data_IF_315086311066
#
_entry.id   IF_315086311066
#
_cell.length_a   1.000
_cell.length_b   1.000
_cell.length_c   1.000
_cell.angle_alpha   90.00
_cell.angle_beta   90.00
_cell.angle_gamma   90.00
#
_symmetry.space_group_name_H-M   'P 1'
#
loop_
_entity.id
_entity.type
_entity.pdbx_description
1 polymer ?
#
# COMPACT_ATOMS: atom_id res chain seq x y z
N UNK A 1 33.93 55.82 54.29
CA UNK A 1 34.76 54.87 54.78
C UNK A 1 34.53 53.48 54.42
N UNK A 2 34.80 52.36 53.58
CA UNK A 2 35.94 52.39 52.84
C UNK A 2 34.92 51.69 51.31
N UNK A 3 36.03 52.14 50.27
CA UNK A 3 35.62 51.69 48.67
C UNK A 3 37.45 50.79 48.23
N UNK A 4 37.23 50.40 47.47
CA UNK A 4 36.83 49.43 46.30
C UNK A 4 37.64 48.66 45.82
N UNK A 5 37.39 47.32 45.08
CA UNK A 5 38.02 46.71 43.57
C UNK A 5 36.98 45.78 43.16
N UNK A 6 36.21 46.57 41.79
CA UNK A 6 37.13 46.26 40.58
C UNK A 6 37.06 45.18 39.59
N UNK A 7 36.02 44.81 38.92
CA UNK A 7 36.86 44.03 37.66
C UNK A 7 35.67 43.59 36.82
N UNK A 8 34.84 44.26 35.94
CA UNK A 8 34.86 44.26 34.13
C UNK A 8 34.11 42.43 34.14
N UNK A 9 33.63 42.97 32.87
CA UNK A 9 33.44 41.65 31.92
C UNK A 9 31.79 41.95 31.00
N UNK A 10 32.34 42.81 30.17
CA UNK A 10 31.53 42.86 28.85
C UNK A 10 30.38 42.01 28.55
N UNK A 11 29.77 43.17 27.85
CA UNK A 11 29.04 43.25 26.77
C UNK A 11 28.88 42.56 25.38
N UNK A 12 27.41 41.69 25.56
CA UNK A 12 27.45 41.08 24.00
C UNK A 12 25.96 41.18 23.98
N UNK A 13 25.73 42.14 22.62
CA UNK A 13 24.89 42.05 21.83
C UNK A 13 24.30 41.33 21.10
N UNK A 14 23.82 39.62 20.82
CA UNK A 14 23.46 39.01 20.15
C UNK A 14 21.79 38.75 20.02
N UNK A 15 21.55 40.07 18.59
CA UNK A 15 20.67 39.60 17.92
C UNK A 15 20.66 38.58 16.92
N UNK A 16 20.30 37.52 17.52
CA UNK A 16 19.77 36.43 16.96
C UNK A 16 19.15 36.39 16.01
N UNK A 17 18.59 36.27 14.81
CA UNK A 17 17.69 35.98 13.81
C UNK A 17 17.79 34.32 14.29
N UNK A 18 16.74 33.98 14.35
CA UNK A 18 16.52 32.89 14.68
C UNK A 18 15.48 32.53 12.86
N UNK A 19 15.95 32.28 12.28
CA UNK A 19 15.51 32.64 10.94
C UNK A 19 14.97 30.88 11.22
N UNK A 20 13.83 30.70 11.29
CA UNK A 20 12.85 29.84 10.27
C UNK A 20 12.99 28.29 10.19
N UNK A 21 12.69 27.90 11.45
CA UNK A 21 12.32 26.42 11.14
C UNK A 21 11.09 26.09 11.20
N UNK A 22 10.62 26.78 10.73
CA UNK A 22 9.37 26.09 9.54
C UNK A 22 9.64 25.06 9.05
N UNK A 23 9.65 23.60 10.45
CA UNK A 23 9.82 22.21 9.04
C UNK A 23 8.29 22.13 9.21
N UNK A 24 8.25 22.49 7.69
CA UNK A 24 7.07 22.52 6.76
C UNK A 24 6.99 21.49 6.85
N UNK A 25 5.90 20.60 7.69
CA UNK A 25 5.13 19.47 7.68
C UNK A 25 4.44 18.77 6.03
N UNK A 26 5.39 18.80 5.25
CA UNK A 26 5.21 18.73 3.72
C UNK A 26 3.99 17.49 3.73
N UNK A 27 3.11 18.16 3.59
CA UNK A 27 1.40 17.16 3.67
C UNK A 27 1.85 16.05 2.55
N UNK A 28 1.64 14.94 3.44
CA UNK A 28 2.17 13.65 2.29
C UNK A 28 0.51 13.26 1.23
N UNK A 29 1.28 14.17 -0.28
CA UNK A 29 -0.04 14.52 -0.50
C UNK A 29 -0.31 13.34 -1.60
N UNK A 30 -1.31 12.80 -1.51
CA UNK A 30 -2.58 12.60 -2.41
C UNK A 30 -2.09 12.30 -4.00
N UNK A 31 -1.52 11.42 -4.44
CA UNK A 31 -1.19 10.94 -6.12
C UNK A 31 -2.59 10.38 -6.43
N UNK A 32 -2.46 11.09 -7.39
CA UNK A 32 -3.96 9.65 -8.47
C UNK A 32 -3.15 8.50 -9.23
N UNK A 33 -4.40 7.43 -8.90
CA UNK A 33 -3.91 6.37 -9.78
C UNK A 33 -3.00 5.35 -8.45
N UNK A 34 -2.17 3.88 -9.44
CA UNK A 34 -1.18 3.25 -8.43
C UNK A 34 -0.05 3.19 -8.78
N UNK A 35 1.17 3.56 -7.70
CA UNK A 35 2.53 3.72 -7.98
C UNK A 35 2.87 2.80 -8.97
N UNK A 36 3.74 2.89 -10.23
CA UNK A 36 4.46 2.19 -11.43
C UNK A 36 4.32 0.86 -11.06
N UNK A 37 5.75 0.99 -9.87
CA UNK A 37 5.65 -0.43 -8.82
C UNK A 37 5.51 -1.68 -8.27
N UNK A 38 3.72 -1.23 -8.43
CA UNK A 38 2.38 -2.20 -7.49
C UNK A 38 2.09 -2.26 -9.05
N UNK A 39 2.08 -2.40 -10.10
CA UNK A 39 1.11 -2.41 -11.37
C UNK A 39 1.49 -3.78 -12.17
N UNK A 40 1.08 -4.43 -11.22
CA UNK A 40 1.13 -6.36 -11.78
C UNK A 40 0.19 -6.76 -11.19
N UNK A 41 0.14 -8.14 -11.34
CA UNK A 41 -0.30 -9.06 -10.41
C UNK A 41 0.64 -9.60 -9.48
N UNK A 42 0.29 -9.52 -8.36
CA UNK A 42 1.15 -10.62 -6.83
C UNK A 42 0.27 -11.53 -6.32
N UNK A 43 0.81 -12.79 -6.31
CA UNK A 43 0.51 -13.93 -5.54
C UNK A 43 0.77 -14.22 -4.19
N UNK A 44 -0.51 -14.68 -3.60
CA UNK A 44 -0.23 -15.32 -1.97
C UNK A 44 -0.10 -16.57 -2.33
N UNK A 45 1.24 -17.38 -1.91
CA UNK A 45 1.71 -19.03 -2.18
C UNK A 45 1.22 -19.51 -1.01
N UNK A 46 0.60 -18.96 -0.35
CA UNK A 46 0.05 -20.12 0.73
C UNK A 46 -0.53 -21.61 0.80
N UNK A 47 -1.17 -22.08 1.90
CA UNK A 47 -1.15 -23.67 1.46
C UNK A 47 -2.74 -24.18 1.89
N UNK A 48 -3.30 -25.20 1.39
CA UNK A 48 -4.65 -25.18 0.87
C UNK A 48 -5.17 -24.42 0.24
N UNK A 49 -6.35 -23.94 0.97
CA UNK A 49 -7.56 -22.69 0.07
C UNK A 49 -6.52 -21.22 -0.01
N UNK A 50 -5.72 -20.97 1.28
CA UNK A 50 -5.18 -20.00 1.11
C UNK A 50 -4.08 -19.56 0.07
N UNK A 51 -4.82 -19.45 -1.41
CA UNK A 51 -3.84 -18.92 -2.40
C UNK A 51 -4.36 -17.82 -3.30
N UNK A 52 -4.09 -16.89 -2.91
CA UNK A 52 -4.71 -15.82 -3.72
C UNK A 52 -3.73 -14.55 -4.79
N UNK A 53 -4.86 -13.87 -5.08
CA UNK A 53 -3.71 -13.00 -6.17
C UNK A 53 -4.73 -11.41 -5.50
N UNK A 54 -3.37 -10.77 -6.11
CA UNK A 54 -4.27 -9.35 -6.78
C UNK A 54 -3.33 -8.89 -7.70
N UNK A 55 -4.13 -7.82 -8.39
CA UNK A 55 -3.53 -7.38 -9.69
C UNK A 55 -3.91 -6.02 -9.29
N UNK A 56 -2.90 -4.97 -9.63
CA UNK A 56 -2.69 -3.33 -9.92
C UNK A 56 -2.43 -3.21 -11.30
N UNK A 57 -3.66 -2.16 -11.67
CA UNK A 57 -3.50 -1.33 -12.76
C UNK A 57 -3.35 0.02 -12.28
N UNK A 58 -3.46 0.88 -13.39
CA UNK A 58 -3.18 2.48 -13.49
C UNK A 58 -3.98 2.80 -12.35
N UNK A 59 -5.41 2.38 -12.13
CA UNK A 59 -6.17 3.22 -11.52
C UNK A 59 -7.04 2.31 -10.66
N UNK A 60 -6.78 1.06 -10.82
CA UNK A 60 -7.56 -0.37 -9.85
C UNK A 60 -6.89 -1.41 -9.54
N UNK A 61 -7.28 -1.89 -8.31
CA UNK A 61 -7.26 -2.90 -8.02
C UNK A 61 -7.80 -4.14 -8.18
N UNK A 62 -7.76 -5.31 -8.32
CA UNK A 62 -8.54 -6.78 -8.17
C UNK A 62 -7.82 -7.74 -7.94
N UNK A 63 -8.63 -8.56 -6.96
CA UNK A 63 -8.17 -9.81 -6.20
C UNK A 63 -9.51 -10.41 -6.02
N UNK A 64 -8.85 -12.11 -5.45
CA UNK A 64 -9.42 -13.16 -5.24
C UNK A 64 -8.62 -13.92 -4.52
N UNK A 65 -9.59 -14.89 -3.40
CA UNK A 65 -8.47 -16.72 -3.55
C UNK A 65 -8.79 -17.42 -5.44
N UNK A 66 -7.79 -18.49 -5.06
CA UNK A 66 -7.80 -19.22 -6.58
C UNK A 66 -8.94 -20.24 -5.67
N UNK A 67 -9.60 -21.15 -6.73
CA UNK A 67 -10.51 -22.42 -6.58
C UNK A 67 -9.64 -23.50 -7.21
N UNK A 68 -10.01 -24.65 -6.52
CA UNK A 68 -9.47 -26.25 -6.86
C UNK A 68 -9.86 -26.58 -8.28
N UNK A 69 -9.20 -26.93 -8.93
CA UNK A 69 -10.69 -28.05 -9.86
C UNK A 69 -10.06 -28.67 -9.76
N UNK A 70 -10.55 -30.24 -9.27
CA UNK A 70 -10.52 -31.46 -8.10
C UNK A 70 -10.10 -32.53 -9.50
N UNK A 71 -10.35 -32.68 -10.33
CA UNK A 71 -10.06 -33.17 -11.56
C UNK A 71 -8.89 -33.26 -12.38
N UNK A 72 -8.28 -32.15 -12.32
CA UNK A 72 -6.82 -31.38 -12.86
C UNK A 72 -6.30 -31.10 -11.78
N UNK A 73 -6.28 -31.12 -10.18
CA UNK A 73 -5.40 -30.60 -9.70
C UNK A 73 -4.84 -29.14 -9.67
N UNK A 74 -5.51 -28.40 -10.41
CA UNK A 74 -5.09 -27.13 -11.27
C UNK A 74 -5.92 -26.05 -10.69
N UNK A 75 -5.05 -24.87 -10.21
CA UNK A 75 -5.99 -23.72 -9.64
C UNK A 75 -6.35 -22.54 -10.17
N UNK A 76 -7.60 -21.99 -10.40
CA UNK A 76 -8.50 -21.18 -11.14
C UNK A 76 -8.55 -19.74 -10.47
N UNK A 77 -8.38 -18.57 -11.12
CA UNK A 77 -8.73 -17.47 -10.13
C UNK A 77 -10.23 -17.12 -10.13
N UNK A 78 -10.70 -17.00 -8.84
CA UNK A 78 -12.11 -16.55 -9.11
C UNK A 78 -12.29 -15.23 -8.94
N UNK A 79 -13.57 -15.02 -9.90
CA UNK A 79 -13.89 -13.69 -9.90
C UNK A 79 -13.59 -13.02 -9.04
N UNK A 80 -12.28 -11.28 -9.22
CA UNK A 80 -12.01 -10.58 -8.54
C UNK A 80 -12.66 -9.65 -8.39
N UNK A 81 -12.88 -9.03 -7.00
CA UNK A 81 -13.44 -7.82 -6.63
C UNK A 81 -12.08 -6.96 -5.81
N UNK A 82 -12.59 -5.36 -6.01
CA UNK A 82 -11.44 -4.73 -5.53
C UNK A 82 -11.87 -3.52 -5.38
N UNK A 83 -10.44 -2.32 -5.57
CA UNK A 83 -10.86 -0.57 -5.42
C UNK A 83 -10.64 -0.52 -6.70
N UNK A 84 -11.47 0.57 -6.95
CA UNK A 84 -11.42 1.21 -8.04
C UNK A 84 -10.88 3.04 -7.79
N UNK A 85 -11.10 3.89 -9.04
CA UNK A 85 -10.34 5.27 -8.72
C UNK A 85 -9.27 5.47 -7.62
N UNK A 86 -8.43 4.92 -7.06
CA UNK A 86 -6.98 4.75 -6.78
C UNK A 86 -6.39 5.99 -6.70
N UNK A 87 -5.81 6.37 -5.07
CA UNK A 87 -4.80 7.17 -5.24
C UNK A 87 -3.62 6.87 -3.80
N UNK A 88 -2.78 7.51 -4.05
CA UNK A 88 -2.08 6.81 -3.17
C UNK A 88 -1.33 7.87 -2.30
N UNK A 89 -0.81 7.65 -1.19
CA UNK A 89 0.48 8.71 -0.81
C UNK A 89 1.93 7.50 -0.68
N UNK A 90 3.11 8.30 -1.05
CA UNK A 90 4.07 7.73 -0.64
C UNK A 90 4.53 8.06 1.03
N UNK A 91 4.88 7.30 1.75
CA UNK A 91 5.66 6.97 3.16
C UNK A 91 6.83 6.86 2.81
N UNK A 92 7.79 6.80 2.33
CA UNK A 92 9.29 6.36 1.85
C UNK A 92 9.54 5.22 2.14
N UNK A 93 10.50 4.67 1.70
CA UNK A 93 10.86 3.47 2.02
C UNK A 93 10.09 2.48 1.20
N UNK A 94 9.80 2.53 -0.25
CA UNK A 94 8.96 2.23 -0.46
C UNK A 94 7.49 1.48 0.12
N UNK A 95 7.35 1.87 1.07
CA UNK A 95 5.89 1.77 1.76
C UNK A 95 4.88 2.81 1.39
N UNK A 96 3.64 2.28 0.89
CA UNK A 96 2.93 3.54 0.40
C UNK A 96 1.69 3.33 0.93
N UNK A 97 0.49 4.00 1.19
CA UNK A 97 -0.94 3.94 1.32
C UNK A 97 -1.42 4.22 0.28
N UNK A 98 -2.37 3.19 -0.21
CA UNK A 98 -3.74 3.42 -1.35
C UNK A 98 -4.85 3.72 -0.36
N UNK A 99 -5.75 4.39 -1.17
CA UNK A 99 -7.05 4.64 -1.44
C UNK A 99 -7.73 4.77 -1.77
N UNK A 100 -9.23 4.04 -1.97
CA UNK A 100 -10.14 3.83 -3.14
C UNK A 100 -11.34 3.33 -2.86
N UNK A 101 -12.21 3.29 -3.70
CA UNK A 101 -13.64 2.95 -3.70
C UNK A 101 -14.11 1.38 -3.95
N UNK A 102 -14.71 0.87 -2.88
CA UNK A 102 -14.83 -0.87 -3.69
C UNK A 102 -15.81 -0.95 -4.44
N UNK A 103 -15.36 -2.16 -5.09
CA UNK A 103 -16.52 -2.23 -6.64
C UNK A 103 -16.47 -3.88 -6.33
N UNK A 104 -17.86 -4.31 -6.92
CA UNK A 104 -17.73 -5.66 -7.11
C UNK A 104 -17.84 -6.00 -8.63
N UNK A 105 -17.19 -7.15 -9.27
CA UNK A 105 -17.40 -7.52 -10.37
C UNK A 105 -18.91 -7.90 -10.67
N UNK A 106 -19.22 -7.51 -11.99
CA UNK A 106 -20.53 -7.95 -12.72
C UNK A 106 -21.08 -8.71 -12.09
N UNK A 107 -22.61 -9.47 -11.43
CA UNK A 107 -23.23 -10.42 -11.20
C UNK A 107 -22.92 -10.73 -9.70
N UNK A 108 -21.72 -9.72 -8.55
CA UNK A 108 -21.40 -9.91 -7.34
C UNK A 108 -21.62 -8.93 -6.92
N UNK A 109 -22.36 -9.07 -5.68
CA UNK A 109 -22.43 -8.37 -4.42
C UNK A 109 -21.51 -8.19 -3.42
N UNK A 110 -20.87 -7.26 -3.31
CA UNK A 110 -19.93 -7.32 -1.88
C UNK A 110 -20.51 -6.51 -0.88
N UNK A 111 -20.12 -6.64 0.45
CA UNK A 111 -21.24 -5.96 1.90
C UNK A 111 -20.72 -4.45 1.60
N UNK A 112 -19.78 -3.98 1.19
CA UNK A 112 -19.36 -2.61 0.87
C UNK A 112 -19.15 -1.89 -0.05
N UNK A 113 -19.88 -1.89 -1.29
CA UNK A 113 -19.94 -1.64 -2.60
C UNK A 113 -19.77 -0.21 -2.52
N UNK A 114 -19.16 0.68 -2.99
CA UNK A 114 -19.31 2.33 -2.96
C UNK A 114 -18.45 2.70 -1.51
N UNK A 115 -17.84 2.41 -0.57
CA UNK A 115 -17.07 2.30 0.21
C UNK A 115 -15.72 2.54 0.06
N UNK A 116 -15.17 4.03 0.63
CA UNK A 116 -13.99 3.94 0.36
C UNK A 116 -13.01 3.60 1.52
N UNK A 117 -12.31 2.45 1.15
CA UNK A 117 -11.01 1.71 1.85
C UNK A 117 -9.85 2.32 1.95
N UNK A 118 -8.95 2.45 2.86
CA UNK A 118 -7.69 2.81 2.59
C UNK A 118 -6.71 1.80 3.23
N UNK A 119 -5.76 1.44 2.80
CA UNK A 119 -4.45 0.59 2.56
C UNK A 119 -3.15 0.96 3.18
N UNK A 120 -2.48 0.17 3.71
CA UNK A 120 -0.95 0.05 3.67
C UNK A 120 0.05 -1.16 3.18
N UNK A 121 0.92 -0.76 2.08
CA UNK A 121 1.82 -2.00 1.69
C UNK A 121 2.98 -1.38 1.84
N UNK A 122 4.16 -2.71 1.44
CA UNK A 122 5.53 -2.08 1.30
C UNK A 122 5.92 -3.04 0.04
N UNK A 123 6.56 -2.51 -0.95
CA UNK A 123 7.32 -3.16 -1.74
C UNK A 123 8.60 -3.50 -1.70
N UNK A 124 8.89 -5.00 -1.85
CA UNK A 124 10.26 -5.71 -1.83
C UNK A 124 10.85 -6.12 -2.33
N UNK A 125 11.91 -5.89 -3.75
CA UNK A 125 12.33 -6.35 -4.55
C UNK A 125 11.24 -7.08 -5.39
N UNK A 126 11.14 -8.50 -5.31
CA UNK A 126 10.03 -9.39 -6.49
C UNK A 126 8.96 -9.64 -5.27
N UNK A 127 8.60 -9.05 -4.02
CA UNK A 127 7.27 -8.88 -2.97
C UNK A 127 6.59 -8.00 -2.62
N UNK A 128 5.64 -8.43 -2.57
CA UNK A 128 4.33 -6.97 -2.00
C UNK A 128 4.20 -7.48 -0.46
N UNK A 129 4.00 -6.63 0.65
CA UNK A 129 3.69 -7.05 1.80
C UNK A 129 2.82 -6.06 2.21
N UNK A 130 1.77 -6.83 2.91
CA UNK A 130 0.60 -5.72 3.25
C UNK A 130 0.67 -5.83 4.87
N UNK A 131 0.19 -4.78 5.26
CA UNK A 131 0.38 -4.59 6.97
C UNK A 131 -1.55 -5.07 7.38
N UNK A 132 -1.99 -5.84 6.69
CA UNK A 132 -3.25 -6.53 7.16
C UNK A 132 -4.18 -7.42 6.62
N UNK A 133 -4.16 -8.59 6.67
CA UNK A 133 -5.21 -9.67 5.64
C UNK A 133 -3.56 -10.22 5.89
N UNK A 134 -3.32 -11.17 3.76
CA UNK A 134 -2.57 -12.10 3.60
C UNK A 134 -1.09 -11.21 3.51
N UNK A 135 -0.14 -11.35 4.41
CA UNK A 135 0.87 -10.17 4.83
C UNK A 135 1.76 -10.54 3.18
N UNK A 136 2.07 -11.67 2.36
CA UNK A 136 3.32 -11.43 1.69
C UNK A 136 2.66 -12.00 -0.08
N UNK A 137 3.09 -11.38 -0.79
CA UNK A 137 2.87 -12.06 -2.31
C UNK A 137 4.09 -11.99 -3.04
N UNK A 138 4.06 -12.53 -3.82
CA UNK A 138 5.37 -12.60 -5.00
C UNK A 138 4.51 -12.46 -6.66
N UNK A 139 5.74 -12.20 -7.43
CA UNK A 139 5.42 -12.47 -8.74
C UNK A 139 4.56 -13.67 -9.57
N UNK A 140 5.05 -14.61 -8.58
CA UNK A 140 5.01 -16.31 -9.30
C UNK A 140 4.27 -16.91 -8.57
N UNK A 141 3.16 -17.70 -8.96
CA UNK A 141 2.57 -18.69 -8.44
C UNK A 141 3.92 -20.15 -8.03
N UNK A 142 3.56 -20.69 -7.77
CA UNK A 142 4.44 -22.15 -7.18
C UNK A 142 3.61 -23.17 -7.01
N UNK A 143 2.20 -23.10 -8.02
CA UNK A 143 1.07 -24.13 -7.62
C UNK A 143 1.13 -24.21 -9.24
N UNK A 144 0.31 -25.00 -9.98
CA UNK A 144 -0.18 -25.05 -10.82
C UNK A 144 -1.17 -24.19 -10.95
N UNK A 145 -1.70 -23.67 -12.54
CA UNK A 145 -2.65 -22.95 -12.53
C UNK A 145 -3.20 -22.59 -13.91
N UNK A 146 -4.15 -22.60 -13.85
CA UNK A 146 -5.52 -22.47 -15.37
C UNK A 146 -6.34 -21.46 -15.39
N UNK A 147 -6.63 -21.31 -16.71
CA UNK A 147 -7.63 -20.73 -17.12
C UNK A 147 -9.19 -21.36 -16.25
N UNK A 148 -10.05 -20.23 -16.01
CA UNK A 148 -10.85 -20.49 -15.25
C UNK A 148 -12.04 -21.41 -16.43
N UNK A 149 -12.57 -22.64 -15.66
CA UNK A 149 -13.47 -23.43 -16.17
C UNK A 149 -14.33 -22.66 -17.29
N UNK A 150 -14.91 -23.32 -18.31
CA UNK A 150 -16.19 -22.65 -18.50
C UNK A 150 -17.15 -23.04 -17.85
N UNK A 151 -17.96 -22.16 -17.44
CA UNK A 151 -19.70 -22.67 -16.52
C UNK A 151 -20.06 -23.47 -18.08
N UNK A 152 -20.28 -24.48 -18.09
CA UNK A 152 -21.20 -25.20 -18.98
C UNK A 152 -22.81 -24.89 -18.81
#
# INVERSE_FOLDING_TARGET
MVKPYFLIGLAAVSLGLAATDLTSAQAATWHAGTPKVLRHTWFHNGKGDNKAYITYSKTKSTGNLFGLDEGSEHYYRLPGYGLKKLKYRSLGHHVYQLSGIQYSPKGGKVQFDGQRMTYKLKVQKSQLHFYKGYHNYGRHTTFPTMKAPAIF
#
